data_IF_354613679953
#
_entry.id   IF_354613679953
#
_cell.length_a   1.000
_cell.length_b   1.000
_cell.length_c   1.000
_cell.angle_alpha   90.00
_cell.angle_beta   90.00
_cell.angle_gamma   90.00
#
_symmetry.space_group_name_H-M   'P 1'
#
loop_
_entity.id
_entity.type
_entity.pdbx_description
1 polymer ?
#
# COMPACT_ATOMS: atom_id res chain seq x y z
N UNK A 1 11.90 25.38 -14.80
CA UNK A 1 11.20 25.99 -13.57
C UNK A 1 12.11 24.96 -12.31
N UNK A 2 12.13 23.69 -12.10
CA UNK A 2 13.28 22.70 -11.42
C UNK A 2 14.91 22.91 -12.02
N UNK A 3 15.09 23.64 -12.79
CA UNK A 3 17.12 23.22 -13.06
C UNK A 3 17.76 23.83 -12.08
N UNK A 4 17.30 24.87 -11.46
CA UNK A 4 18.11 25.42 -10.13
C UNK A 4 17.88 24.81 -8.81
N UNK A 5 17.14 24.11 -8.69
CA UNK A 5 16.30 23.62 -7.01
C UNK A 5 17.00 22.65 -6.76
N UNK A 6 16.71 22.11 -5.71
CA UNK A 6 16.98 20.39 -5.02
C UNK A 6 15.91 20.15 -5.64
N UNK A 7 16.58 18.61 -6.21
CA UNK A 7 15.50 17.71 -6.73
C UNK A 7 14.64 16.72 -5.06
N UNK A 8 13.71 17.61 -4.25
CA UNK A 8 13.44 17.47 -2.99
C UNK A 8 11.49 16.99 -3.68
N UNK A 9 11.10 15.92 -2.72
CA UNK A 9 9.84 15.84 -3.06
C UNK A 9 9.31 16.66 -2.71
N UNK A 10 9.56 17.90 -1.26
CA UNK A 10 9.16 19.08 -1.41
C UNK A 10 8.92 20.24 -2.05
N UNK A 11 10.45 20.23 -2.96
CA UNK A 11 10.38 21.17 -4.07
C UNK A 11 9.47 20.93 -5.35
N UNK A 12 9.14 19.45 -5.47
CA UNK A 12 8.19 18.98 -6.55
C UNK A 12 7.09 19.67 -6.28
N UNK A 13 6.46 19.10 -4.91
CA UNK A 13 4.96 19.74 -4.45
C UNK A 13 4.90 20.96 -4.28
N UNK A 14 5.81 21.89 -4.27
CA UNK A 14 5.95 23.56 -4.39
C UNK A 14 5.66 24.05 -5.86
N UNK A 15 6.08 23.72 -6.22
CA UNK A 15 6.33 23.80 -7.87
C UNK A 15 4.87 23.21 -8.49
N UNK A 16 4.30 21.84 -8.38
CA UNK A 16 3.30 21.73 -8.79
C UNK A 16 1.94 21.64 -7.94
N UNK A 17 2.01 22.58 -6.83
CA UNK A 17 1.37 21.95 -5.58
C UNK A 17 -0.57 22.32 -5.85
N UNK A 18 -0.92 23.33 -6.61
CA UNK A 18 -2.36 23.28 -7.18
C UNK A 18 -3.17 22.07 -7.82
N UNK A 19 -2.13 21.42 -9.05
CA UNK A 19 -2.07 20.44 -9.51
C UNK A 19 -2.27 18.77 -8.28
N UNK A 20 -1.25 18.81 -7.96
CA UNK A 20 -0.86 17.43 -6.80
C UNK A 20 -2.19 18.31 -5.29
N UNK A 21 -2.50 19.43 -5.25
CA UNK A 21 -3.02 19.47 -4.38
C UNK A 21 -4.79 18.72 -5.19
N UNK A 22 -4.95 18.92 -6.10
CA UNK A 22 -6.59 18.21 -6.73
C UNK A 22 -6.70 17.25 -6.81
N UNK A 23 -5.50 16.51 -7.26
CA UNK A 23 -5.47 15.24 -7.14
C UNK A 23 -5.50 14.55 -6.38
N UNK A 24 -5.18 15.02 -4.88
CA UNK A 24 -4.99 14.96 -3.53
C UNK A 24 -6.42 14.75 -2.82
N UNK A 25 -7.30 16.09 -3.52
CA UNK A 25 -8.82 16.32 -3.24
C UNK A 25 -9.08 15.02 -4.01
N UNK A 26 -9.58 14.25 -5.28
CA UNK A 26 -10.26 13.46 -6.16
C UNK A 26 -9.91 11.92 -5.42
N UNK A 27 -8.32 11.81 -4.65
CA UNK A 27 -8.11 10.85 -4.36
C UNK A 27 -9.28 10.65 -2.80
N UNK A 28 -8.76 11.60 -1.95
CA UNK A 28 -9.41 11.03 -0.93
C UNK A 28 -11.16 11.30 -0.87
N UNK A 29 -11.28 12.00 -1.80
CA UNK A 29 -12.96 12.11 -2.36
C UNK A 29 -13.60 10.52 -2.71
N UNK A 30 -13.03 10.02 -3.84
CA UNK A 30 -12.67 8.88 -4.06
C UNK A 30 -12.76 7.32 -2.62
N UNK A 31 -11.50 7.84 -1.90
CA UNK A 31 -12.07 6.96 -0.81
C UNK A 31 -12.52 6.88 -0.16
N UNK A 32 -13.27 8.47 0.36
CA UNK A 32 -14.37 8.40 1.14
C UNK A 32 -15.56 7.99 0.87
N UNK A 33 -15.92 7.86 -0.80
CA UNK A 33 -17.06 7.23 -1.35
C UNK A 33 -16.65 5.37 -0.90
N UNK A 34 -15.68 4.88 -1.46
CA UNK A 34 -15.34 3.64 -1.66
C UNK A 34 -15.73 3.30 -0.05
N UNK A 35 -15.00 3.66 0.81
CA UNK A 35 -15.31 3.26 2.64
C UNK A 35 -16.74 3.18 2.99
N UNK A 36 -17.86 4.09 2.58
CA UNK A 36 -18.88 3.82 2.61
C UNK A 36 -19.74 3.01 1.94
N UNK A 37 -18.71 2.23 0.93
CA UNK A 37 -19.62 1.58 0.32
C UNK A 37 -20.25 0.12 1.12
N UNK A 38 -19.61 0.10 1.61
CA UNK A 38 -20.61 -1.38 2.98
C UNK A 38 -21.76 -1.51 3.90
N UNK A 39 -21.50 0.65 4.36
CA UNK A 39 -22.40 0.65 4.98
C UNK A 39 -23.92 1.01 4.43
N UNK A 40 -23.68 1.47 2.98
CA UNK A 40 -24.39 1.86 2.08
C UNK A 40 -25.47 0.35 1.24
N UNK A 41 -24.12 -0.99 1.44
CA UNK A 41 -25.01 -1.90 0.99
C UNK A 41 -25.79 -2.82 2.11
N UNK A 42 -25.52 -2.39 3.28
CA UNK A 42 -26.28 -2.88 4.99
C UNK A 42 -27.26 -1.95 4.26
N UNK A 43 -27.52 -0.85 4.50
CA UNK A 43 -28.99 0.06 4.13
C UNK A 43 -29.60 -0.45 3.25
N UNK A 44 -29.24 -1.18 1.79
CA UNK A 44 -30.10 -1.05 0.80
C UNK A 44 -30.48 -2.69 0.78
N UNK A 45 -29.76 -3.94 1.98
CA UNK A 45 -30.18 -4.73 2.49
C UNK A 45 -31.41 -4.78 2.96
N UNK A 46 -31.40 -3.81 4.17
CA UNK A 46 -32.33 -4.12 4.86
C UNK A 46 -33.43 -2.98 4.36
N UNK A 47 -33.18 -2.12 3.73
CA UNK A 47 -34.22 -1.26 2.98
C UNK A 47 -35.09 -2.25 1.78
N UNK A 48 -34.32 -2.68 1.01
CA UNK A 48 -35.31 -4.26 0.31
C UNK A 48 -36.00 -5.22 1.10
N UNK A 49 -35.60 -5.43 2.00
CA UNK A 49 -35.66 -6.82 2.74
C UNK A 49 -37.45 -5.98 3.98
N UNK A 50 -37.10 -4.73 4.31
CA UNK A 50 -38.36 -4.17 4.71
C UNK A 50 -39.24 -3.69 3.49
N UNK A 51 -39.09 -3.58 2.14
CA UNK A 51 -39.96 -2.94 1.24
C UNK A 51 -39.60 -1.65 0.50
N UNK A 52 -38.48 -1.11 1.14
CA UNK A 52 -38.13 0.47 1.16
C UNK A 52 -37.19 0.39 0.05
N UNK A 53 -37.69 1.09 -1.09
CA UNK A 53 -36.22 1.13 -2.16
C UNK A 53 -35.43 2.24 -2.27
N UNK A 54 -35.72 3.00 -0.96
CA UNK A 54 -34.72 4.27 -1.20
C UNK A 54 -33.46 4.08 -0.73
N UNK A 55 -32.61 3.42 -0.01
CA UNK A 55 -31.82 3.22 0.33
C UNK A 55 -31.01 2.24 -1.00
N UNK A 56 -31.65 1.56 -1.48
CA UNK A 56 -30.75 1.21 -2.96
C UNK A 56 -30.68 1.89 -3.53
N UNK A 57 -31.96 3.24 -3.85
CA UNK A 57 -31.29 3.97 -5.05
C UNK A 57 -29.93 5.31 -4.79
N UNK A 58 -30.29 5.27 -3.12
CA UNK A 58 -28.37 5.60 -2.29
C UNK A 58 -27.43 4.87 -2.97
N UNK A 59 -27.80 3.77 -2.83
CA UNK A 59 -26.30 3.22 -2.68
C UNK A 59 -26.22 3.40 -4.55
N UNK A 60 -26.89 2.81 -5.65
CA UNK A 60 -26.68 3.52 -6.60
C UNK A 60 -26.36 4.92 -6.83
N UNK A 61 -26.58 5.43 -6.39
CA UNK A 61 -25.81 7.08 -6.37
C UNK A 61 -24.53 7.52 -6.20
N UNK A 62 -24.35 6.82 -5.00
CA UNK A 62 -22.78 6.33 -4.14
C UNK A 62 -21.78 5.55 -5.37
N UNK A 63 -22.48 4.46 -5.96
CA UNK A 63 -21.57 4.05 -6.94
C UNK A 63 -21.38 4.65 -8.38
N UNK A 64 -22.41 5.74 -8.57
CA UNK A 64 -22.34 6.41 -10.16
C UNK A 64 -21.22 7.49 -9.71
N UNK A 65 -21.26 8.04 -8.30
CA UNK A 65 -20.55 8.93 -7.84
C UNK A 65 -19.09 8.82 -7.92
N UNK A 66 -18.94 7.49 -7.44
CA UNK A 66 -17.47 7.04 -6.98
C UNK A 66 -16.73 6.20 -9.02
N UNK A 67 -17.86 6.15 -9.81
CA UNK A 67 -17.76 5.53 -10.60
C UNK A 67 -16.74 6.93 -11.73
N UNK A 68 -17.81 8.06 -11.62
CA UNK A 68 -17.49 9.61 -12.56
C UNK A 68 -16.16 9.60 -11.65
N UNK A 69 -15.60 9.97 -10.21
CA UNK A 69 -14.86 10.60 -9.98
C UNK A 69 -13.40 9.47 -10.01
N UNK A 70 -13.65 8.38 -9.67
CA UNK A 70 -12.70 7.29 -10.19
C UNK A 70 -12.36 8.21 -11.76
N UNK A 71 -12.69 7.79 -12.74
CA UNK A 71 -12.49 8.11 -14.30
C UNK A 71 -12.05 9.34 -13.95
N UNK A 72 -12.66 11.03 -13.31
CA UNK A 72 -11.95 11.86 -13.89
C UNK A 72 -10.72 12.12 -13.14
N UNK A 73 -10.47 11.46 -11.88
CA UNK A 73 -9.12 11.38 -11.24
C UNK A 73 -8.04 10.04 -12.03
N UNK A 74 -8.58 9.16 -12.54
CA UNK A 74 -7.57 8.23 -13.36
C UNK A 74 -6.94 9.77 -15.03
N UNK A 75 -8.11 10.28 -15.29
CA UNK A 75 -7.80 10.92 -16.55
C UNK A 75 -6.86 12.22 -16.24
N UNK A 76 -7.12 12.49 -14.69
CA UNK A 76 -6.25 14.07 -14.03
C UNK A 76 -4.67 14.00 -14.23
N UNK A 77 -4.86 12.59 -13.33
CA UNK A 77 -3.65 12.08 -12.60
C UNK A 77 -2.71 11.57 -14.13
N UNK A 78 -2.66 10.81 -14.52
CA UNK A 78 -1.84 10.39 -15.88
C UNK A 78 -0.87 12.03 -16.66
N UNK A 79 -2.35 12.94 -16.87
CA UNK A 79 -2.00 14.23 -17.21
C UNK A 79 -0.80 15.05 -16.49
N UNK A 80 -1.08 15.34 -14.68
CA UNK A 80 -0.38 15.50 -14.10
C UNK A 80 0.98 14.86 -14.19
N UNK A 81 0.91 14.10 -13.59
CA UNK A 81 1.98 13.00 -13.54
C UNK A 81 3.20 13.09 -14.22
N UNK A 82 2.40 12.85 -15.68
CA UNK A 82 2.92 12.79 -17.15
C UNK A 82 4.10 13.89 -17.37
N UNK A 83 3.09 15.51 -16.71
CA UNK A 83 3.98 16.30 -16.80
C UNK A 83 5.00 16.65 -15.87
N UNK A 84 5.05 16.12 -14.87
CA UNK A 84 6.02 15.83 -13.67
C UNK A 84 7.29 15.31 -14.10
N UNK A 85 6.50 13.80 -15.08
CA UNK A 85 7.90 13.07 -15.08
C UNK A 85 8.78 13.40 -16.35
N UNK A 86 8.04 14.49 -17.13
CA UNK A 86 8.81 14.98 -18.39
C UNK A 86 9.87 16.46 -17.83
N UNK A 87 9.27 16.84 -16.68
CA UNK A 87 10.12 17.98 -16.13
C UNK A 87 11.46 18.01 -15.32
N UNK A 88 10.77 16.83 -14.52
CA UNK A 88 12.22 16.18 -13.77
C UNK A 88 12.94 15.29 -14.74
N UNK A 89 12.88 14.53 -16.06
CA UNK A 89 13.43 14.41 -16.96
C UNK A 89 14.09 15.45 -17.80
N UNK A 90 13.42 16.38 -17.83
CA UNK A 90 14.33 17.92 -18.70
C UNK A 90 15.57 18.36 -17.52
N UNK A 91 14.97 18.25 -16.20
CA UNK A 91 15.81 18.53 -15.37
C UNK A 91 16.88 17.90 -14.52
N UNK A 92 16.94 16.69 -14.88
CA UNK A 92 18.18 15.52 -14.67
C UNK A 92 18.88 15.56 -16.00
N UNK A 93 18.36 15.84 -17.03
CA UNK A 93 19.00 15.47 -18.42
C UNK A 93 20.29 17.16 -17.96
N UNK A 94 19.46 18.11 -18.09
CA UNK A 94 20.48 19.86 -18.13
C UNK A 94 21.72 19.38 -16.59
N UNK A 95 21.26 19.06 -15.58
CA UNK A 95 21.82 18.68 -14.37
C UNK A 95 23.23 17.53 -14.39
N UNK A 96 22.84 16.65 -15.21
CA UNK A 96 23.83 16.12 -15.20
C UNK A 96 24.50 15.12 -16.66
N UNK A 97 24.95 16.74 -17.86
CA UNK A 97 24.89 16.09 -18.89
C UNK A 97 26.47 16.01 -19.14
N UNK A 98 26.78 16.16 -17.94
CA UNK A 98 28.41 15.85 -18.15
C UNK A 98 29.16 14.50 -17.74
N UNK A 99 28.04 13.47 -17.23
CA UNK A 99 28.15 12.19 -16.60
C UNK A 99 28.35 11.45 -17.99
N UNK A 100 28.66 10.03 -17.81
CA UNK A 100 28.58 9.10 -18.62
C UNK A 100 27.03 8.61 -18.88
N UNK A 101 26.70 8.09 -20.35
CA UNK A 101 25.42 7.76 -20.41
C UNK A 101 24.33 7.12 -19.67
N UNK A 102 25.26 5.67 -19.18
CA UNK A 102 24.55 4.61 -18.35
C UNK A 102 24.71 5.16 -17.06
N UNK A 103 25.38 6.17 -16.46
CA UNK A 103 24.70 6.98 -15.43
C UNK A 103 23.99 8.50 -14.92
N UNK A 104 23.45 8.86 -16.96
CA UNK A 104 22.42 9.44 -16.82
C UNK A 104 21.02 9.36 -17.02
N UNK A 105 21.45 7.85 -17.34
CA UNK A 105 19.97 7.21 -17.54
C UNK A 105 19.46 6.76 -16.22
N UNK A 106 20.33 6.35 -15.35
CA UNK A 106 19.97 5.72 -14.27
C UNK A 106 19.45 6.81 -13.23
N UNK A 107 19.89 8.32 -13.51
CA UNK A 107 19.67 9.03 -12.82
C UNK A 107 17.97 9.41 -13.31
N UNK A 108 17.59 9.32 -14.84
CA UNK A 108 16.21 9.50 -15.39
C UNK A 108 15.27 8.50 -14.99
N UNK A 109 15.71 7.35 -14.63
CA UNK A 109 14.73 6.35 -14.28
C UNK A 109 14.67 6.81 -12.63
N UNK A 110 15.83 6.59 -12.08
CA UNK A 110 15.73 7.39 -10.24
C UNK A 110 14.04 8.37 -10.35
N UNK A 111 14.37 9.71 -11.10
CA UNK A 111 13.50 10.67 -11.49
C UNK A 111 12.26 10.68 -11.61
N UNK A 112 12.00 9.03 -12.30
CA UNK A 112 10.49 8.55 -12.86
C UNK A 112 9.88 7.66 -11.82
N UNK A 113 10.56 6.79 -11.08
CA UNK A 113 10.31 6.14 -9.83
C UNK A 113 10.17 7.07 -8.79
N UNK A 114 10.08 8.36 -8.49
CA UNK A 114 9.89 9.10 -7.62
C UNK A 114 8.62 9.57 -8.48
N UNK A 115 8.47 10.17 -9.67
CA UNK A 115 7.04 10.28 -9.83
C UNK A 115 6.05 9.03 -9.94
N UNK A 116 6.26 8.19 -10.05
CA UNK A 116 5.85 6.78 -9.68
C UNK A 116 5.10 6.23 -8.17
N UNK A 117 6.51 7.05 -7.60
CA UNK A 117 5.74 6.78 -6.01
C UNK A 117 4.47 7.64 -6.00
N UNK A 118 5.24 9.24 -6.38
CA UNK A 118 3.85 10.33 -5.78
C UNK A 118 2.51 9.51 -6.39
N UNK A 119 2.48 9.13 -7.61
CA UNK A 119 1.39 8.95 -8.44
C UNK A 119 0.29 7.68 -7.56
N UNK A 120 1.25 6.73 -7.46
CA UNK A 120 0.68 5.40 -6.82
C UNK A 120 0.57 5.16 -5.85
N UNK A 121 2.24 4.46 -5.25
CA UNK A 121 2.12 4.30 -3.86
C UNK A 121 2.24 5.20 -2.39
N UNK A 122 2.37 6.60 -2.86
CA UNK A 122 1.73 7.62 -1.80
C UNK A 122 -0.13 7.65 -1.34
N UNK A 123 -0.72 7.71 -2.43
CA UNK A 123 -2.07 7.40 -2.58
C UNK A 123 -2.41 6.30 -2.11
N UNK A 124 -1.82 5.22 -2.37
CA UNK A 124 -2.48 3.45 -2.08
C UNK A 124 -2.23 3.74 -0.47
N UNK A 125 -0.95 3.93 -0.09
CA UNK A 125 -0.87 4.45 1.42
C UNK A 125 -1.51 5.12 2.47
N UNK A 126 -1.93 6.74 1.60
CA UNK A 126 -3.07 7.36 2.45
C UNK A 126 -4.36 6.69 2.23
N UNK A 127 -4.92 5.87 1.60
CA UNK A 127 -6.41 5.46 0.98
C UNK A 127 -6.43 3.78 2.17
N UNK A 128 -5.14 3.32 2.28
CA UNK A 128 -5.14 2.07 3.50
C UNK A 128 -4.77 2.48 4.81
N UNK A 129 -4.39 3.74 4.69
CA UNK A 129 -4.64 4.19 6.52
C UNK A 129 -6.30 4.90 6.83
N UNK A 130 -6.24 5.61 5.78
CA UNK A 130 -8.19 5.88 5.67
C UNK A 130 -8.86 5.08 5.95
N UNK A 131 -9.02 3.76 5.68
CA UNK A 131 -9.38 2.61 5.36
C UNK A 131 -9.27 1.45 6.69
N UNK A 132 -8.35 1.39 6.74
CA UNK A 132 -8.38 1.07 8.32
C UNK A 132 -8.59 1.98 9.94
N UNK A 133 -8.34 3.30 9.50
CA UNK A 133 -9.17 4.28 10.49
C UNK A 133 -10.32 4.10 10.44
N UNK A 134 -11.60 4.16 9.27
CA UNK A 134 -12.73 4.56 9.21
C UNK A 134 -13.28 3.07 9.42
N UNK A 135 -12.67 1.72 9.03
CA UNK A 135 -12.72 0.41 9.52
C UNK A 135 -13.14 0.31 10.99
N UNK A 136 -11.93 0.67 11.65
CA UNK A 136 -11.76 0.60 13.29
C UNK A 136 -12.51 1.44 14.00
N UNK A 137 -12.91 3.04 13.43
CA UNK A 137 -14.23 3.88 14.00
C UNK A 137 -15.73 3.22 13.92
N UNK A 138 -15.94 2.37 12.60
CA UNK A 138 -17.09 1.68 12.60
C UNK A 138 -17.29 0.68 12.96
N UNK A 139 -16.42 -0.07 13.49
CA UNK A 139 -16.31 -1.27 14.03
C UNK A 139 -17.32 -1.08 15.64
N UNK A 140 -16.25 0.28 15.99
CA UNK A 140 -16.56 0.62 17.49
C UNK A 140 -17.89 1.23 17.11
N UNK A 141 -18.15 2.07 16.73
CA UNK A 141 -19.80 2.53 16.62
C UNK A 141 -20.70 1.07 16.28
N UNK A 142 -20.58 0.35 15.68
CA UNK A 142 -21.72 -0.76 16.00
C UNK A 142 -21.38 -1.59 17.22
N UNK A 143 -20.26 -1.55 17.97
CA UNK A 143 -20.02 -2.13 19.36
C UNK A 143 -18.44 -1.95 19.36
N UNK A 144 -18.31 -1.46 20.60
CA UNK A 144 -16.80 -1.65 21.28
C UNK A 144 -16.29 -2.85 21.16
N UNK A 145 -16.95 -3.97 21.52
CA UNK A 145 -16.57 -5.09 21.73
C UNK A 145 -15.81 -5.70 19.96
N UNK A 146 -15.95 -4.92 18.87
CA UNK A 146 -15.67 -5.15 17.62
C UNK A 146 -14.81 -4.75 17.64
N UNK A 147 -14.66 -3.30 18.09
CA UNK A 147 -13.16 -2.59 17.99
C UNK A 147 -12.22 -3.68 19.01
N UNK A 148 -12.37 -3.88 20.03
CA UNK A 148 -11.11 -4.40 20.85
C UNK A 148 -11.03 -5.68 20.26
N UNK A 149 -11.41 -6.25 19.85
CA UNK A 149 -11.07 -7.56 18.94
C UNK A 149 -10.19 -7.30 17.82
N UNK A 150 -10.66 -5.91 16.98
CA UNK A 150 -9.50 -5.75 16.19
C UNK A 150 -8.40 -5.19 16.59
N UNK A 151 -8.04 -4.28 17.26
CA UNK A 151 -7.24 -4.34 18.69
C UNK A 151 -6.28 -5.20 18.83
N UNK A 152 -7.21 -6.39 19.33
CA UNK A 152 -6.18 -7.31 20.08
C UNK A 152 -5.83 -8.05 18.80
N UNK A 153 -6.41 -8.54 17.20
CA UNK A 153 -5.39 -8.67 16.44
C UNK A 153 -4.59 -8.28 15.78
N UNK A 154 -4.42 -6.80 16.25
CA UNK A 154 -3.73 -5.98 15.40
C UNK A 154 -2.08 -6.05 16.74
N UNK A 155 -2.44 -6.13 18.08
CA UNK A 155 -1.52 -6.32 18.79
C UNK A 155 -1.02 -7.60 18.19
N UNK A 156 -1.53 -8.85 17.95
CA UNK A 156 -1.36 -10.30 18.01
C UNK A 156 -0.11 -10.25 16.22
N UNK A 157 -0.71 -9.46 15.79
CA UNK A 157 0.22 -9.29 14.51
C UNK A 157 1.43 -8.40 14.38
N UNK A 158 1.60 -7.80 14.98
CA UNK A 158 3.04 -6.65 15.85
C UNK A 158 3.70 -8.12 16.20
N UNK A 159 2.95 -8.64 17.49
CA UNK A 159 3.41 -9.69 18.22
C UNK A 159 4.67 -10.63 17.12
N UNK A 160 3.42 -11.12 16.71
CA UNK A 160 4.18 -12.36 15.42
C UNK A 160 5.15 -11.58 14.65
N UNK A 161 5.17 -10.06 13.92
CA UNK A 161 5.90 -9.91 13.44
C UNK A 161 7.43 -9.42 14.36
N UNK A 162 7.48 -9.15 15.35
CA UNK A 162 8.28 -9.19 16.06
C UNK A 162 8.85 -10.44 16.37
N UNK A 163 8.32 -11.41 16.92
CA UNK A 163 8.73 -12.76 16.70
C UNK A 163 9.80 -13.18 15.68
N UNK A 164 9.08 -12.84 14.55
CA UNK A 164 9.62 -13.44 13.29
C UNK A 164 11.01 -12.27 12.92
N UNK A 165 11.28 -11.08 13.28
CA UNK A 165 11.91 -10.35 12.99
C UNK A 165 13.51 -10.49 12.80
N UNK A 166 13.89 -11.50 14.45
CA UNK A 166 14.93 -11.73 13.61
C UNK A 166 15.75 -12.44 12.71
N UNK A 167 14.47 -13.53 12.72
CA UNK A 167 14.92 -14.85 11.76
C UNK A 167 14.76 -13.99 10.16
N UNK A 168 14.43 -13.45 9.71
CA UNK A 168 14.03 -12.60 8.66
C UNK A 168 15.44 -11.51 8.30
N UNK A 169 15.48 -10.89 9.63
CA UNK A 169 16.90 -10.18 9.52
C UNK A 169 18.20 -11.38 9.02
N UNK A 170 18.14 -12.13 9.41
CA UNK A 170 19.35 -13.40 9.09
C UNK A 170 19.07 -13.73 8.22
N UNK A 171 18.00 -14.42 7.37
CA UNK A 171 18.35 -14.49 6.21
C UNK A 171 18.42 -13.49 5.03
N UNK A 172 17.94 -12.33 5.18
CA UNK A 172 18.01 -11.45 4.41
C UNK A 172 19.53 -11.17 4.19
N UNK A 173 20.08 -11.26 5.67
CA UNK A 173 21.61 -10.85 5.51
C UNK A 173 22.60 -12.01 4.63
N UNK A 174 22.38 -13.11 5.02
CA UNK A 174 22.47 -13.62 4.63
C UNK A 174 22.47 -13.80 2.89
N UNK A 175 21.22 -13.72 2.36
CA UNK A 175 20.88 -13.29 1.42
C UNK A 175 21.92 -12.60 0.22
N UNK A 176 22.01 -11.18 1.03
CA UNK A 176 22.56 -10.14 0.68
C UNK A 176 24.28 -10.32 0.22
N UNK A 177 24.32 -10.61 1.51
CA UNK A 177 26.03 -11.71 1.64
C UNK A 177 26.00 -12.14 0.30
N UNK A 178 25.36 -13.42 -0.42
CA UNK A 178 25.51 -13.80 -1.22
C UNK A 178 25.46 -13.04 -2.16
N UNK A 179 24.77 -12.19 -2.55
CA UNK A 179 24.41 -11.74 -3.78
C UNK A 179 25.38 -10.89 -3.99
N UNK A 180 26.30 -10.19 -3.33
CA UNK A 180 27.26 -9.55 -3.49
C UNK A 180 28.70 -10.17 -4.02
N UNK A 181 28.41 -11.49 -3.62
CA UNK A 181 29.86 -12.22 -4.00
C UNK A 181 29.44 -12.66 -5.47
N UNK A 182 28.53 -12.47 -6.32
CA UNK A 182 28.30 -12.56 -7.45
C UNK A 182 29.01 -12.46 -8.47
N UNK A 183 29.37 -11.15 -8.18
CA UNK A 183 30.36 -10.63 -9.60
C UNK A 183 31.69 -11.43 -9.77
N UNK A 184 31.83 -11.61 -8.62
CA UNK A 184 33.22 -12.32 -8.43
C UNK A 184 33.22 -13.88 -8.48
N UNK A 185 32.18 -14.23 -7.90
CA UNK A 185 32.35 -15.71 -8.61
C UNK A 185 31.90 -15.78 -10.19
N UNK A 186 31.50 -14.73 -10.68
CA UNK A 186 31.05 -14.85 -12.12
C UNK A 186 32.60 -14.68 -13.33
N UNK A 187 33.59 -13.61 -12.60
CA UNK A 187 34.80 -12.89 -13.11
C UNK A 187 35.70 -14.53 -13.04
N UNK A 188 35.17 -16.03 -12.15
CA UNK A 188 36.29 -16.97 -12.54
C UNK A 188 36.29 -18.12 -13.63
N UNK A 189 34.63 -17.42 -14.24
CA UNK A 189 34.12 -18.20 -15.47
C UNK A 189 34.28 -19.58 -15.52
N UNK A 190 34.17 -20.29 -14.23
CA UNK A 190 34.08 -22.07 -14.18
C UNK A 190 32.45 -22.33 -13.47
N UNK A 191 32.56 -23.32 -14.46
CA UNK A 191 30.79 -23.66 -13.97
C UNK A 191 30.79 -24.06 -12.57
N UNK A 192 31.46 -24.70 -11.89
CA UNK A 192 31.41 -25.92 -10.61
C UNK A 192 31.35 -24.12 -9.56
N UNK A 193 32.12 -23.51 -9.55
CA UNK A 193 31.55 -22.44 -8.59
C UNK A 193 30.99 -21.58 -8.78
N UNK A 194 30.18 -21.20 -10.39
CA UNK A 194 28.71 -20.88 -10.42
C UNK A 194 27.75 -21.70 -9.82
N UNK A 195 27.90 -22.76 -10.15
CA UNK A 195 26.49 -23.74 -9.41
C UNK A 195 26.18 -23.60 -8.27
N UNK A 196 27.78 -23.75 -7.34
CA UNK A 196 27.64 -23.70 -6.17
C UNK A 196 27.37 -21.97 -5.40
N UNK A 197 27.35 -21.12 -5.58
CA UNK A 197 26.85 -20.30 -5.83
C UNK A 197 25.52 -20.00 -6.18
N UNK A 198 25.04 -20.39 -6.94
CA UNK A 198 23.08 -20.36 -7.08
C UNK A 198 23.11 -21.22 -6.44
N UNK A 199 23.01 -22.07 -5.67
CA UNK A 199 22.43 -23.42 -5.15
C UNK A 199 22.46 -22.79 -3.50
N UNK A 200 23.54 -22.32 -3.17
CA UNK A 200 23.23 -21.36 -1.82
C UNK A 200 22.39 -20.15 -1.77
N UNK A 201 22.20 -19.37 -2.99
CA UNK A 201 21.32 -18.20 -3.54
C UNK A 201 20.21 -19.03 -2.84
N UNK A 202 19.81 -19.96 -4.03
CA UNK A 202 18.40 -21.02 -3.62
C UNK A 202 17.74 -21.20 -2.37
N UNK A 203 18.90 -21.43 -1.40
CA UNK A 203 18.82 -22.17 -0.64
C UNK A 203 18.28 -21.17 1.07
N UNK A 204 18.89 -19.34 0.52
CA UNK A 204 18.27 -18.94 1.52
C UNK A 204 17.72 -18.21 0.80
N UNK A 205 16.91 -18.08 -0.72
CA UNK A 205 15.70 -17.58 -0.81
C UNK A 205 14.53 -18.28 -0.25
N UNK A 206 14.70 -20.05 -0.54
CA UNK A 206 14.03 -20.60 0.21
C UNK A 206 13.38 -20.87 1.64
N UNK A 207 14.74 -20.37 2.40
CA UNK A 207 14.46 -20.18 3.64
C UNK A 207 13.58 -19.08 3.93
N UNK A 208 13.59 -17.95 3.50
CA UNK A 208 12.73 -16.81 3.48
C UNK A 208 11.54 -16.83 3.22
N UNK A 209 11.67 -17.33 2.30
CA UNK A 209 10.32 -17.65 1.58
C UNK A 209 9.48 -18.47 2.64
N UNK A 210 9.85 -19.53 2.66
CA UNK A 210 9.23 -20.49 3.88
C UNK A 210 8.99 -19.53 5.32
N UNK A 211 9.90 -18.98 5.83
CA UNK A 211 9.82 -17.92 6.89
C UNK A 211 8.40 -16.87 6.40
N UNK A 212 8.35 -16.48 6.06
CA UNK A 212 7.07 -15.84 5.24
C UNK A 212 6.05 -16.24 4.98
N UNK A 213 6.06 -17.11 4.29
CA UNK A 213 5.00 -18.28 4.47
C UNK A 213 4.39 -18.65 5.63
N UNK A 214 5.09 -19.09 6.91
CA UNK A 214 4.37 -19.36 7.85
C UNK A 214 3.95 -18.12 8.46
N UNK A 215 4.87 -16.84 8.83
CA UNK A 215 4.77 -15.75 9.24
C UNK A 215 2.87 -14.84 8.78
N UNK A 216 2.83 -14.87 7.30
CA UNK A 216 1.46 -14.88 6.67
C UNK A 216 0.28 -15.93 7.45
N UNK A 217 0.39 -17.53 6.91
CA UNK A 217 -0.14 -18.07 7.47
C UNK A 217 -0.44 -17.59 8.66
N UNK A 218 0.42 -17.58 10.26
CA UNK A 218 -0.13 -17.24 11.26
C UNK A 218 -1.10 -15.70 11.43
N UNK A 219 -0.81 -14.83 10.38
CA UNK A 219 -1.59 -13.55 10.17
C UNK A 219 -2.70 -13.71 9.87
N UNK A 220 -2.86 -14.55 9.31
CA UNK A 220 -3.82 -14.98 8.17
C UNK A 220 -5.54 -15.47 9.13
N UNK A 221 -4.70 -16.61 9.45
CA UNK A 221 -5.48 -17.34 11.13
C UNK A 221 -6.32 -16.32 12.30
N UNK A 222 -4.98 -15.04 11.94
CA UNK A 222 -5.84 -14.65 13.67
C UNK A 222 -6.67 -13.42 12.80
N UNK A 223 -6.32 -12.85 11.36
CA UNK A 223 -7.65 -12.03 10.34
C UNK A 223 -8.85 -12.93 10.61
N UNK A 224 -8.47 -13.99 10.25
CA UNK A 224 -9.92 -15.21 9.87
C UNK A 224 -10.65 -15.03 11.70
N UNK A 225 -9.82 -15.47 12.10
CA UNK A 225 -10.57 -15.31 13.34
C UNK A 225 -11.23 -13.69 14.20
N UNK A 226 -10.72 -12.84 13.54
CA UNK A 226 -11.24 -12.11 13.57
C UNK A 226 -12.66 -11.44 12.91
N UNK A 227 -13.04 -12.00 11.47
CA UNK A 227 -13.76 -11.93 10.99
C UNK A 227 -15.33 -13.14 11.67
N UNK A 228 -14.45 -13.95 12.00
CA UNK A 228 -15.64 -15.56 12.77
C UNK A 228 -15.93 -14.71 13.78
N UNK A 229 -15.15 -14.17 14.63
CA UNK A 229 -15.55 -13.18 16.17
C UNK A 229 -16.11 -12.70 15.85
N UNK A 230 -16.14 -11.69 14.72
CA UNK A 230 -17.64 -10.25 15.04
C UNK A 230 -18.33 -10.95 14.24
N UNK A 231 -18.71 -11.77 13.14
CA UNK A 231 -20.20 -12.35 12.71
C UNK A 231 -20.85 -13.01 13.57
N UNK A 232 -20.07 -13.81 14.82
CA UNK A 232 -20.75 -14.99 16.03
C UNK A 232 -21.13 -13.60 16.77
N UNK A 233 -20.22 -12.30 16.89
CA UNK A 233 -20.72 -11.22 18.38
C UNK A 233 -21.91 -10.57 17.71
N UNK A 234 -21.91 -10.36 16.18
CA UNK A 234 -23.18 -9.45 15.37
C UNK A 234 -24.15 -10.34 15.88
N UNK A 235 -23.98 -11.65 15.62
CA UNK A 235 -25.89 -12.71 15.42
C UNK A 235 -26.02 -12.82 17.03
N UNK A 236 -25.00 -12.63 17.37
CA UNK A 236 -25.43 -13.45 18.88
C UNK A 236 -25.65 -12.69 19.94
N UNK A 237 -25.11 -11.28 20.07
CA UNK A 237 -24.97 -10.09 21.09
C UNK A 237 -25.73 -8.99 20.56
N UNK A 238 -25.72 -8.80 19.36
CA UNK A 238 -26.44 -7.50 18.94
C UNK A 238 -27.46 -7.95 18.60
N UNK A 239 -28.95 -7.15 18.45
CA UNK A 239 -29.81 -6.85 18.00
C UNK A 239 -29.51 -6.37 15.94
N UNK A 240 -28.58 -7.06 15.62
CA UNK A 240 -28.23 -6.84 14.34
C UNK A 240 -29.16 -6.88 13.23
N UNK A 241 -29.38 -6.18 11.88
CA UNK A 241 -30.29 -6.32 10.78
C UNK A 241 -28.99 -7.48 10.19
N UNK A 242 -30.09 -8.14 8.76
CA UNK A 242 -28.92 -8.21 8.07
C UNK A 242 -28.06 -7.30 7.37
N UNK A 243 -28.09 -6.77 7.09
CA UNK A 243 -27.50 -5.35 6.32
C UNK A 243 -26.32 -5.28 7.60
N UNK A 244 -26.70 -4.84 8.92
CA UNK A 244 -25.66 -4.43 9.94
C UNK A 244 -24.67 -5.07 9.76
N UNK A 245 -25.27 -6.69 9.83
CA UNK A 245 -24.10 -7.81 9.95
C UNK A 245 -22.87 -8.17 8.73
N UNK A 246 -23.98 -7.54 7.40
CA UNK A 246 -23.30 -7.50 5.89
C UNK A 246 -22.49 -6.40 6.13
N UNK A 247 -22.22 -5.38 7.32
CA UNK A 247 -21.26 -4.17 6.93
C UNK A 247 -20.38 -4.41 8.15
N UNK A 248 -20.88 -5.20 9.30
CA UNK A 248 -19.52 -5.06 10.06
C UNK A 248 -18.51 -6.58 9.60
N UNK A 249 -18.98 -7.64 8.37
CA UNK A 249 -17.74 -8.27 8.35
C UNK A 249 -17.29 -7.93 6.97
N UNK A 250 -17.81 -6.51 6.44
CA UNK A 250 -16.91 -6.13 5.61
C UNK A 250 -15.85 -5.44 5.91
N UNK A 251 -16.74 -4.34 7.32
CA UNK A 251 -15.39 -3.71 7.54
C UNK A 251 -14.25 -4.36 8.29
N UNK A 252 -14.58 -5.35 9.01
CA UNK A 252 -13.86 -6.42 9.68
C UNK A 252 -12.73 -6.67 8.28
N UNK A 253 -13.18 -7.41 7.05
CA UNK A 253 -12.37 -7.69 6.01
C UNK A 253 -11.61 -6.49 5.43
N UNK A 254 -12.04 -5.03 5.21
CA UNK A 254 -11.54 -4.22 4.86
C UNK A 254 -10.09 -3.69 6.45
N UNK A 255 -10.61 -3.92 7.29
CA UNK A 255 -9.81 -3.87 8.44
C UNK A 255 -8.51 -4.82 8.25
N UNK A 256 -8.59 -5.82 8.56
CA UNK A 256 -7.79 -6.82 7.77
C UNK A 256 -6.98 -6.93 6.41
N UNK A 257 -7.15 -6.36 5.68
CA UNK A 257 -6.65 -5.92 3.93
C UNK A 257 -5.83 -4.75 4.23
N UNK A 258 -6.59 -3.87 5.09
CA UNK A 258 -5.44 -2.77 5.09
C UNK A 258 -4.71 -2.76 6.39
N UNK A 259 -4.61 -3.61 7.54
CA UNK A 259 -3.74 -3.87 8.46
C UNK A 259 -2.16 -5.11 7.38
N UNK A 260 -2.67 -5.62 6.39
CA UNK A 260 -1.71 -6.68 5.60
C UNK A 260 -0.70 -5.41 5.04
N UNK A 261 -1.39 -4.75 4.35
CA UNK A 261 -0.56 -3.21 3.33
C UNK A 261 0.24 -2.51 4.38
N UNK A 262 -0.12 -2.01 5.62
CA UNK A 262 0.99 -1.12 5.89
C UNK A 262 2.41 -1.51 5.87
N UNK A 263 2.85 -2.73 6.29
CA UNK A 263 4.18 -3.23 6.17
C UNK A 263 5.06 -3.14 4.60
N UNK A 264 3.93 -2.50 4.06
CA UNK A 264 4.37 -2.73 2.47
C UNK A 264 4.44 -1.33 1.98
N UNK A 265 3.66 -0.45 2.50
CA UNK A 265 4.15 0.91 2.25
C UNK A 265 5.02 1.31 2.93
N UNK A 266 5.02 0.99 4.27
CA UNK A 266 6.53 1.33 5.17
C UNK A 266 7.90 1.44 4.32
N UNK A 267 8.03 0.12 3.88
CA UNK A 267 9.22 0.09 2.92
C UNK A 267 9.24 0.28 1.78
N UNK A 268 8.22 0.90 1.15
CA UNK A 268 8.11 1.80 -0.21
C UNK A 268 8.77 3.27 0.38
N UNK A 269 7.69 3.66 1.66
CA UNK A 269 8.75 5.15 1.90
C UNK A 269 10.29 4.39 2.17
N UNK A 270 11.02 3.83 2.87
CA UNK A 270 11.97 3.70 3.33
C UNK A 270 12.76 3.97 1.83
N UNK A 271 12.06 2.96 0.30
CA UNK A 271 13.04 3.38 -0.95
C UNK A 271 13.11 4.62 -1.22
N UNK A 272 12.02 5.31 -1.19
CA UNK A 272 11.95 6.15 -1.48
C UNK A 272 13.04 7.48 -0.95
N UNK A 273 13.09 7.81 0.23
CA UNK A 273 14.17 8.16 0.76
C UNK A 273 15.77 8.17 0.79
N UNK A 274 15.88 6.74 0.49
CA UNK A 274 17.25 6.34 -0.62
C UNK A 274 17.31 7.14 -2.08
N UNK A 275 16.29 6.51 -2.78
CA UNK A 275 16.22 7.68 -4.02
C UNK A 275 16.35 8.72 -3.67
N UNK A 276 15.68 9.11 -2.88
CA UNK A 276 15.59 11.07 -2.51
C UNK A 276 17.21 11.22 -2.40
N UNK A 277 17.88 10.74 -1.95
CA UNK A 277 18.95 11.02 -1.05
C UNK A 277 20.30 11.06 -2.01
N UNK A 278 20.25 10.29 -3.10
CA UNK A 278 21.14 9.68 -3.98
C UNK A 278 21.04 10.54 -4.98
N UNK A 279 20.20 11.06 -5.65
CA UNK A 279 19.35 12.19 -6.42
C UNK A 279 19.93 13.44 -6.32
N UNK A 280 20.50 13.56 -4.67
CA UNK A 280 21.19 14.74 -4.20
C UNK A 280 22.33 14.74 -4.34
N UNK A 281 22.91 13.58 -3.91
CA UNK A 281 24.50 13.57 -3.80
C UNK A 281 25.49 13.26 -4.67
N UNK A 282 24.50 13.82 -6.00
CA UNK A 282 25.65 13.90 -7.65
C UNK A 282 25.48 15.38 -7.47
#
# INVERSE_FOLDING_TARGET
>A
MLRDQNLKIGTLLRVFHRRVILTWFLILSETALTVLIPLFIGFAIDGLLSGEFQPFVHLGALMVALTLIGVIRRIYDTRVYGTIRVELGKALAARFSNLPISSLNARIEMGRELADFLEEILPSAISGVVQFVVSAVLLFYFSPALALSACGVLVGMISVYALFHSTFWQWNRALNEQMEHQVSVLEQRRERPVLVHLKKLRRFEVKLSDTEAILYGVIFVLLIGLILFNLWFATQNLEATPGMIFSIVSYSWEFAEAALTLPVTLQSWSRLSEITTRLQSG
#
